data_IF_472842217532
#
_entry.id   IF_472842217532
#
_cell.length_a   1.000
_cell.length_b   1.000
_cell.length_c   1.000
_cell.angle_alpha   90.00
_cell.angle_beta   90.00
_cell.angle_gamma   90.00
#
_symmetry.space_group_name_H-M   'P 1'
#
loop_
_entity.id
_entity.type
_entity.pdbx_description
1 polymer ?
#
# COMPACT_ATOMS: atom_id res chain seq x y z
N UNK A 1 -0.15 5.95 -8.06
CA UNK A 1 -0.82 4.69 -8.43
C UNK A 1 -2.15 4.58 -7.68
N UNK A 2 -3.27 4.28 -8.39
CA UNK A 2 -4.61 4.19 -7.77
C UNK A 2 -5.56 3.14 -8.38
N UNK A 3 -5.27 2.61 -9.57
CA UNK A 3 -6.07 1.53 -10.17
C UNK A 3 -5.78 0.16 -9.54
N UNK A 4 -4.51 -0.10 -9.21
CA UNK A 4 -4.09 -1.29 -8.46
C UNK A 4 -3.03 -1.04 -7.37
N UNK A 5 -2.58 0.21 -7.19
CA UNK A 5 -1.55 0.60 -6.21
C UNK A 5 -0.22 -0.16 -6.36
N UNK A 6 0.07 -0.68 -7.57
CA UNK A 6 1.25 -1.55 -7.82
C UNK A 6 1.11 -2.99 -7.32
N UNK A 7 0.04 -3.29 -6.59
CA UNK A 7 -0.23 -4.60 -6.00
C UNK A 7 -0.84 -5.57 -7.03
N UNK A 8 -0.47 -6.85 -6.93
CA UNK A 8 -1.12 -7.94 -7.65
C UNK A 8 -0.98 -9.25 -6.84
N UNK A 9 -2.02 -10.09 -6.84
CA UNK A 9 -2.03 -11.39 -6.16
C UNK A 9 -1.57 -11.35 -4.68
N UNK A 10 -1.92 -10.28 -3.94
CA UNK A 10 -1.51 -10.02 -2.55
C UNK A 10 -0.03 -9.63 -2.35
N UNK A 11 0.70 -9.25 -3.42
CA UNK A 11 2.15 -8.98 -3.40
C UNK A 11 2.51 -7.66 -4.08
N UNK A 12 3.58 -6.99 -3.61
CA UNK A 12 4.20 -5.78 -4.15
C UNK A 12 5.03 -6.04 -5.43
N UNK A 13 4.52 -6.86 -6.36
CA UNK A 13 5.27 -7.31 -7.55
C UNK A 13 5.55 -6.17 -8.54
N UNK A 14 4.52 -5.41 -8.92
CA UNK A 14 4.62 -4.34 -9.94
C UNK A 14 4.99 -2.97 -9.35
N UNK A 15 4.74 -2.77 -8.05
CA UNK A 15 5.13 -1.58 -7.30
C UNK A 15 4.68 -1.63 -5.84
N UNK A 16 4.95 -0.54 -5.12
CA UNK A 16 4.55 -0.34 -3.72
C UNK A 16 3.23 0.44 -3.59
N UNK A 17 2.50 0.18 -2.51
CA UNK A 17 1.37 0.97 -2.07
C UNK A 17 1.78 1.95 -0.94
N UNK A 18 2.97 1.78 -0.35
CA UNK A 18 3.46 2.62 0.76
C UNK A 18 3.41 4.11 0.42
N UNK A 19 3.67 4.53 -0.82
CA UNK A 19 3.52 5.94 -1.24
C UNK A 19 2.09 6.50 -1.18
N UNK A 20 1.06 5.68 -1.36
CA UNK A 20 -0.35 6.08 -1.15
C UNK A 20 -0.70 6.17 0.34
N UNK A 21 -0.28 5.21 1.16
CA UNK A 21 -0.60 5.19 2.59
C UNK A 21 0.30 6.12 3.45
N UNK A 22 1.54 6.41 3.05
CA UNK A 22 2.44 7.38 3.71
C UNK A 22 1.86 8.80 3.67
N UNK A 23 1.09 9.15 2.63
CA UNK A 23 0.34 10.40 2.54
C UNK A 23 -0.83 10.49 3.55
N UNK A 24 -1.28 9.35 4.08
CA UNK A 24 -2.22 9.21 5.20
C UNK A 24 -1.46 8.98 6.55
N UNK A 25 -0.12 9.07 6.54
CA UNK A 25 0.81 8.69 7.61
C UNK A 25 0.65 7.24 8.12
N UNK A 26 0.27 6.32 7.23
CA UNK A 26 -0.08 4.92 7.50
C UNK A 26 0.81 3.91 6.78
N UNK A 27 0.80 2.68 7.26
CA UNK A 27 1.38 1.55 6.52
C UNK A 27 0.49 1.24 5.32
N UNK A 28 1.08 0.80 4.22
CA UNK A 28 0.38 0.24 3.05
C UNK A 28 0.58 -1.27 2.93
N UNK A 29 -0.47 -2.02 2.57
CA UNK A 29 -0.43 -3.48 2.47
C UNK A 29 -1.31 -4.01 1.33
N UNK A 30 -0.70 -4.80 0.44
CA UNK A 30 -1.36 -5.34 -0.76
C UNK A 30 -2.37 -6.46 -0.43
N UNK A 31 -3.66 -6.19 -0.62
CA UNK A 31 -4.74 -7.18 -0.58
C UNK A 31 -5.27 -7.42 -2.00
N UNK A 32 -4.87 -8.54 -2.58
CA UNK A 32 -5.24 -8.99 -3.93
C UNK A 32 -4.62 -8.14 -5.03
N UNK A 33 -5.48 -7.60 -5.88
CA UNK A 33 -5.15 -6.66 -6.98
C UNK A 33 -5.39 -5.19 -6.59
N UNK A 34 -5.53 -4.93 -5.28
CA UNK A 34 -5.74 -3.65 -4.62
C UNK A 34 -4.85 -3.54 -3.36
N UNK A 35 -5.06 -2.46 -2.61
CA UNK A 35 -4.38 -2.17 -1.36
C UNK A 35 -5.36 -1.77 -0.25
N UNK A 36 -4.89 -1.87 0.99
CA UNK A 36 -5.49 -1.39 2.22
C UNK A 36 -4.40 -0.68 3.00
N UNK A 37 -4.74 0.40 3.67
CA UNK A 37 -3.81 1.00 4.63
C UNK A 37 -3.94 0.28 5.98
N UNK A 38 -2.81 -0.03 6.58
CA UNK A 38 -2.70 -0.64 7.91
C UNK A 38 -2.72 0.43 9.00
N UNK A 39 -1.92 0.22 10.05
CA UNK A 39 -1.79 1.18 11.16
C UNK A 39 -1.03 2.47 10.79
N UNK A 40 -1.28 3.58 11.51
CA UNK A 40 -0.48 4.81 11.41
C UNK A 40 0.96 4.53 11.86
N UNK A 41 1.93 5.07 11.12
CA UNK A 41 3.36 4.77 11.33
C UNK A 41 3.88 5.45 12.60
N UNK A 42 3.34 6.64 12.90
CA UNK A 42 3.76 7.51 14.00
C UNK A 42 3.31 6.99 15.35
N UNK A 43 4.22 6.92 16.31
CA UNK A 43 3.92 6.58 17.72
C UNK A 43 4.89 7.25 18.70
N UNK A 44 4.36 7.60 19.88
CA UNK A 44 5.06 8.24 20.99
C UNK A 44 5.63 7.21 21.96
#
# INVERSE_FOLDING_TARGET
AKNQFGCFANVDVKGDCKRHCKAEDKEGICHGTKCKCGVPISYL
#
